data_IF_292608292811
#
_entry.id   IF_292608292811
#
_cell.length_a   1.000
_cell.length_b   1.000
_cell.length_c   1.000
_cell.angle_alpha   90.00
_cell.angle_beta   90.00
_cell.angle_gamma   90.00
#
_symmetry.space_group_name_H-M   'P 1'
#
loop_
_entity.id
_entity.type
_entity.pdbx_description
1 polymer ?
#
# COMPACT_ATOMS: atom_id res chain seq x y z
N UNK A 1 -46.20 26.39 20.67
CA UNK A 1 -45.10 25.24 20.82
C UNK A 1 -44.02 26.13 21.33
N UNK A 2 -43.18 24.97 22.61
CA UNK A 2 -42.75 25.86 23.45
C UNK A 2 -41.08 26.31 22.99
N UNK A 3 -40.80 27.35 23.25
CA UNK A 3 -39.72 28.10 22.51
C UNK A 3 -38.01 27.24 23.04
N UNK A 4 -38.37 26.83 24.27
CA UNK A 4 -37.16 26.12 25.23
C UNK A 4 -37.53 24.72 24.29
N UNK A 5 -38.16 24.26 23.77
CA UNK A 5 -37.90 22.74 22.88
C UNK A 5 -37.20 23.21 21.57
N UNK A 6 -37.03 23.92 21.19
CA UNK A 6 -36.25 24.43 19.69
C UNK A 6 -34.68 24.85 19.96
N UNK A 7 -34.54 24.92 20.99
CA UNK A 7 -33.00 24.99 21.58
C UNK A 7 -32.55 23.94 21.85
N UNK A 8 -32.81 22.97 22.64
CA UNK A 8 -32.86 21.42 22.87
C UNK A 8 -32.44 20.38 21.36
N UNK A 9 -33.01 21.05 20.21
CA UNK A 9 -32.56 20.18 19.08
C UNK A 9 -31.62 20.40 18.17
N UNK A 10 -30.90 21.84 18.65
CA UNK A 10 -29.97 22.52 17.81
C UNK A 10 -28.50 21.81 18.33
N UNK A 11 -28.40 21.03 19.45
CA UNK A 11 -27.21 20.48 19.81
C UNK A 11 -26.80 19.11 19.94
N UNK A 12 -26.83 18.33 19.20
CA UNK A 12 -26.49 17.22 19.06
C UNK A 12 -25.64 16.81 17.72
N UNK A 13 -25.12 17.78 16.45
CA UNK A 13 -24.50 17.47 15.47
C UNK A 13 -23.17 17.97 15.79
N UNK A 14 -22.49 17.24 16.47
CA UNK A 14 -20.64 17.67 16.67
C UNK A 14 -20.46 16.66 16.04
N UNK A 15 -20.42 16.45 14.57
CA UNK A 15 -19.52 15.69 13.47
C UNK A 15 -18.01 15.89 14.35
N UNK A 16 -17.78 15.04 14.68
CA UNK A 16 -16.15 15.08 14.93
C UNK A 16 -15.57 14.27 13.04
N UNK A 17 -15.37 15.35 12.78
CA UNK A 17 -14.47 14.65 11.40
C UNK A 17 -13.14 14.62 12.07
N UNK A 18 -13.39 13.50 12.44
CA UNK A 18 -11.81 12.34 12.65
C UNK A 18 -10.95 12.76 11.33
N UNK A 19 -10.32 13.30 11.14
CA UNK A 19 -9.13 13.53 10.43
C UNK A 19 -8.44 12.47 10.16
N UNK A 20 -9.00 11.28 9.54
CA UNK A 20 -8.02 10.19 9.16
C UNK A 20 -7.84 10.62 7.70
N UNK A 21 -6.74 10.67 7.78
CA UNK A 21 -5.67 11.16 6.07
C UNK A 21 -5.48 9.64 5.35
N UNK A 22 -7.01 9.46 5.12
CA UNK A 22 -7.45 8.23 4.18
C UNK A 22 -7.59 8.55 2.52
N UNK A 23 -6.46 8.34 2.12
CA UNK A 23 -6.38 8.20 0.73
C UNK A 23 -7.27 7.41 -0.31
N UNK A 24 -8.43 7.50 -1.39
CA UNK A 24 -8.71 7.10 -1.69
C UNK A 24 -8.49 6.80 -3.15
N UNK A 25 -8.43 5.43 -3.61
CA UNK A 25 -8.02 5.36 -5.01
C UNK A 25 -9.36 4.69 -6.05
N UNK A 26 -9.00 5.49 -7.10
CA UNK A 26 -10.09 4.37 -8.28
C UNK A 26 -9.35 4.40 -8.80
N UNK A 27 -9.30 2.47 -9.15
CA UNK A 27 -8.72 1.41 -9.83
C UNK A 27 -8.84 1.65 -11.35
N UNK A 28 -7.88 1.45 -12.25
CA UNK A 28 -7.91 1.52 -13.63
C UNK A 28 -8.92 0.64 -14.09
N UNK A 29 -10.03 1.13 -14.76
CA UNK A 29 -10.93 -0.07 -15.66
C UNK A 29 -10.35 -0.77 -16.44
N UNK A 30 -10.85 -1.77 -16.77
CA UNK A 30 -9.62 -3.26 -17.29
C UNK A 30 -8.58 -3.62 -16.94
N UNK A 31 -7.80 -3.13 -15.94
CA UNK A 31 -6.72 -3.73 -15.04
C UNK A 31 -7.57 -5.25 -14.72
N UNK A 32 -7.01 -6.19 -14.82
CA UNK A 32 -7.30 -7.44 -13.76
C UNK A 32 -6.24 -7.84 -13.36
N UNK A 33 -7.08 -7.84 -11.66
CA UNK A 33 -6.06 -8.47 -9.99
C UNK A 33 -6.44 -7.47 -9.11
N UNK A 34 -5.81 -7.44 -7.90
CA UNK A 34 -6.41 -6.56 -7.08
C UNK A 34 -5.86 -5.53 -7.21
N UNK A 35 -7.39 -4.35 -6.72
CA UNK A 35 -7.14 -2.98 -6.81
C UNK A 35 -7.18 -2.73 -5.14
N UNK A 36 -6.50 -1.55 -4.86
CA UNK A 36 -6.54 -0.76 -4.13
C UNK A 36 -7.34 0.05 -3.69
N UNK A 37 -7.96 0.19 -2.79
CA UNK A 37 -9.01 1.09 -3.44
C UNK A 37 -8.98 2.32 -1.85
N UNK A 38 -8.23 2.19 -0.57
CA UNK A 38 -7.94 3.23 -0.05
C UNK A 38 -6.62 2.75 0.85
N UNK A 39 -5.82 4.02 1.42
CA UNK A 39 -4.36 3.81 2.08
C UNK A 39 -4.30 5.08 3.31
N UNK A 40 -4.13 3.94 4.53
CA UNK A 40 -3.54 5.66 5.26
C UNK A 40 -2.78 5.23 5.82
N UNK A 41 -2.02 5.78 6.94
CA UNK A 41 -0.66 5.41 7.62
C UNK A 41 -1.18 3.61 8.49
N UNK A 42 -0.39 3.01 8.45
CA UNK A 42 -0.83 1.52 8.75
C UNK A 42 -1.97 0.65 8.40
N UNK A 43 -2.51 1.34 7.40
CA UNK A 43 -4.13 0.32 6.78
C UNK A 43 -3.63 0.05 5.28
N UNK A 44 -4.79 -0.72 4.51
CA UNK A 44 -4.59 -0.58 3.50
C UNK A 44 -5.88 -1.93 3.38
N UNK A 45 -6.91 -0.86 2.00
CA UNK A 45 -8.27 -1.86 1.65
C UNK A 45 -7.38 -2.26 0.36
N UNK A 46 -8.00 -3.49 -0.35
CA UNK A 46 -7.73 -4.16 -1.35
C UNK A 46 -8.69 -4.79 -1.31
N UNK A 47 -9.58 -4.91 -2.73
CA UNK A 47 -11.15 -5.60 -2.69
C UNK A 47 -11.91 -5.28 -1.64
N UNK A 48 -12.20 -4.54 -0.80
CA UNK A 48 -12.91 -4.58 0.17
C UNK A 48 -12.49 -5.27 1.36
N UNK A 49 -10.97 -5.97 1.49
CA UNK A 49 -10.58 -6.03 2.67
C UNK A 49 -9.77 -5.21 2.91
N UNK A 50 -9.30 -5.17 4.15
CA UNK A 50 -8.49 -4.09 5.20
C UNK A 50 -7.84 -5.33 5.80
N UNK A 51 -6.55 -4.61 5.24
CA UNK A 51 -5.24 -4.90 5.92
C UNK A 51 -4.61 -4.23 7.01
N UNK A 52 -3.79 -4.60 7.91
CA UNK A 52 -3.53 -3.69 8.77
C UNK A 52 -1.68 -3.96 9.13
N UNK A 53 -0.80 -5.15 8.21
CA UNK A 53 0.05 -5.39 8.34
C UNK A 53 0.95 -4.97 7.05
N UNK A 54 2.32 -5.08 7.16
CA UNK A 54 2.86 -5.30 5.89
C UNK A 54 2.40 -6.30 4.64
N UNK A 55 2.51 -6.00 3.74
CA UNK A 55 1.67 -6.63 2.96
C UNK A 55 2.79 -6.92 1.24
N UNK A 56 2.62 -8.26 0.55
CA UNK A 56 3.41 -8.26 -0.57
C UNK A 56 1.81 -8.79 -1.43
N UNK A 57 1.92 -8.15 -2.97
CA UNK A 57 1.15 -8.94 -4.01
C UNK A 57 1.66 -9.43 -5.01
N UNK A 58 1.62 -10.71 -4.73
CA UNK A 58 2.26 -11.73 -6.13
C UNK A 58 1.81 -11.77 -7.28
N UNK A 59 2.63 -11.63 -8.46
CA UNK A 59 2.13 -11.63 -9.68
C UNK A 59 1.00 -12.37 -10.06
N UNK A 60 0.18 -13.18 -9.37
CA UNK A 60 -0.68 -13.99 -9.26
C UNK A 60 -1.91 -13.21 -8.99
N UNK A 61 -1.83 -12.37 -8.52
CA UNK A 61 -2.59 -11.40 -7.60
C UNK A 61 -2.86 -11.65 -6.27
N UNK A 62 -2.06 -12.95 -5.65
CA UNK A 62 -2.57 -13.25 -4.29
C UNK A 62 -1.83 -12.22 -3.42
N UNK A 63 -2.34 -11.51 -2.37
CA UNK A 63 -2.29 -10.77 -1.88
C UNK A 63 -1.89 -11.52 -0.04
N UNK A 64 -0.43 -11.25 0.43
CA UNK A 64 -0.33 -12.05 1.75
C UNK A 64 0.36 -10.97 2.54
N UNK A 65 0.50 -11.07 3.60
CA UNK A 65 1.20 -10.78 4.88
C UNK A 65 2.67 -10.77 4.59
N UNK A 66 3.64 -9.97 4.72
CA UNK A 66 5.07 -9.27 4.56
C UNK A 66 5.63 -8.82 5.36
N UNK A 67 6.65 -8.63 6.29
CA UNK A 67 7.43 -8.53 7.14
C UNK A 67 8.92 -8.72 7.24
N UNK A 68 9.34 -7.57 6.97
CA UNK A 68 10.84 -7.17 7.25
C UNK A 68 11.35 -7.90 8.18
N UNK A 69 12.54 -7.99 8.39
CA UNK A 69 13.24 -8.16 9.48
C UNK A 69 14.01 -6.97 10.39
N UNK A 70 14.15 -6.07 9.87
CA UNK A 70 13.94 -4.88 10.45
C UNK A 70 13.23 -3.38 9.73
N UNK A 71 12.51 -3.24 9.96
CA UNK A 71 11.53 -2.30 9.85
C UNK A 71 12.02 -1.12 9.16
N UNK A 72 13.13 -0.32 9.32
CA UNK A 72 13.79 0.42 9.13
C UNK A 72 14.74 0.16 7.64
N UNK A 73 14.95 -1.14 7.61
CA UNK A 73 15.66 -1.37 6.09
C UNK A 73 14.99 -2.48 5.32
N UNK A 74 14.50 -2.77 3.97
CA UNK A 74 14.38 -3.98 3.15
C UNK A 74 15.61 -4.33 2.47
N UNK A 75 16.18 -5.39 2.90
CA UNK A 75 17.30 -6.45 2.48
C UNK A 75 16.53 -7.31 1.71
N UNK A 76 18.00 -8.03 0.81
CA UNK A 76 17.45 -9.29 0.04
C UNK A 76 16.67 -10.33 0.26
N UNK A 77 17.00 -10.42 1.52
CA UNK A 77 16.40 -11.81 2.49
C UNK A 77 14.87 -11.54 2.28
N UNK A 78 14.38 -10.38 2.88
CA UNK A 78 13.06 -9.87 3.08
C UNK A 78 12.46 -10.06 1.95
N UNK A 79 13.07 -9.53 0.70
CA UNK A 79 12.25 -9.95 -0.70
C UNK A 79 12.27 -11.01 -1.55
N UNK A 80 12.96 -12.15 -1.39
CA UNK A 80 13.80 -12.99 -1.97
C UNK A 80 12.56 -13.85 -2.33
N UNK A 81 11.44 -14.17 -1.88
CA UNK A 81 10.14 -15.18 -2.18
C UNK A 81 9.66 -14.29 -3.58
N UNK A 82 9.57 -12.76 -3.58
CA UNK A 82 8.89 -12.20 -4.54
C UNK A 82 9.40 -11.96 -5.64
N UNK A 83 10.86 -11.71 -5.51
CA UNK A 83 12.26 -11.54 -6.71
C UNK A 83 11.95 -12.96 -7.16
N UNK A 84 11.88 -14.26 -6.86
CA UNK A 84 11.76 -15.74 -7.25
C UNK A 84 10.42 -15.98 -7.87
N UNK A 85 9.15 -14.81 -7.76
CA UNK A 85 7.98 -15.35 -8.49
C UNK A 85 8.07 -14.89 -9.54
N UNK A 86 8.85 -15.09 -10.56
CA UNK A 86 8.95 -14.43 -11.84
C UNK A 86 8.19 -13.29 -12.21
N UNK A 87 8.24 -12.67 -11.94
CA UNK A 87 8.21 -11.18 -11.72
C UNK A 87 9.24 -10.37 -13.06
N UNK A 88 8.70 -9.57 -13.80
CA UNK A 88 9.67 -8.78 -14.45
C UNK A 88 9.66 -6.83 -13.88
N UNK A 89 8.61 -6.93 -12.97
CA UNK A 89 8.78 -5.76 -12.57
C UNK A 89 8.58 -5.58 -10.64
N UNK A 90 8.66 -4.76 -9.83
CA UNK A 90 8.77 -5.15 -9.01
C UNK A 90 8.51 -3.29 -8.56
N UNK A 91 7.34 -3.32 -8.00
CA UNK A 91 7.06 -1.72 -6.89
C UNK A 91 7.19 -2.11 -5.23
N UNK A 92 8.05 -1.28 -4.82
CA UNK A 92 7.98 -0.90 -3.40
C UNK A 92 8.01 0.44 -2.84
N UNK A 93 6.77 0.50 -2.33
CA UNK A 93 6.15 1.39 -0.98
C UNK A 93 6.63 1.10 0.05
N UNK A 94 7.78 1.93 0.13
CA UNK A 94 9.06 2.01 1.06
C UNK A 94 8.36 2.88 2.21
N UNK A 95 6.92 3.31 2.41
CA UNK A 95 6.49 3.68 4.06
C UNK A 95 6.07 5.17 3.43
N UNK A 96 4.76 5.69 4.53
CA UNK A 96 4.04 6.77 4.42
C UNK A 96 4.55 8.17 3.91
N UNK A 97 6.02 8.17 4.62
CA UNK A 97 6.90 8.92 4.63
C UNK A 97 8.14 8.68 3.79
N UNK A 98 8.25 7.28 2.95
CA UNK A 98 9.24 6.77 2.36
C UNK A 98 10.58 6.40 3.42
N UNK A 99 10.53 5.76 4.69
CA UNK A 99 11.00 6.17 6.00
C UNK A 99 12.09 4.91 5.70
N UNK A 100 11.59 4.03 4.99
CA UNK A 100 12.59 2.38 4.57
C UNK A 100 13.17 2.75 3.63
N UNK A 101 14.81 2.29 4.27
CA UNK A 101 15.68 2.28 2.89
C UNK A 101 15.51 0.93 2.64
N UNK A 102 16.41 1.23 1.10
CA UNK A 102 16.63 0.05 0.39
C UNK A 102 17.76 -0.09 -0.22
N UNK A 103 18.99 -0.62 0.56
CA UNK A 103 20.15 -0.83 0.53
C UNK A 103 20.45 -1.18 -0.84
N UNK A 104 21.95 -0.22 -1.36
CA UNK A 104 22.52 -1.06 -2.39
C UNK A 104 22.52 -2.47 -3.09
N UNK A 105 22.58 -3.12 -2.30
CA UNK A 105 22.82 -4.86 -2.21
C UNK A 105 21.23 -5.09 -2.27
N UNK A 106 20.49 -4.72 -2.08
CA UNK A 106 19.27 -5.21 -2.53
C UNK A 106 18.41 -4.65 -3.87
N UNK A 107 18.81 -3.70 -4.31
CA UNK A 107 18.92 -3.11 -5.66
C UNK A 107 19.46 -3.71 -6.24
N UNK A 108 20.85 -4.45 -6.30
CA UNK A 108 21.30 -5.13 -7.03
C UNK A 108 20.73 -6.81 -7.53
N UNK A 109 20.48 -6.96 -6.18
CA UNK A 109 20.27 -7.81 -5.93
C UNK A 109 18.72 -8.36 -6.75
N UNK A 110 17.66 -7.66 -6.90
CA UNK A 110 16.28 -7.65 -7.90
C UNK A 110 17.09 -7.23 -9.39
N UNK A 111 18.21 -6.35 -9.41
CA UNK A 111 18.53 -6.07 -10.99
C UNK A 111 19.50 -7.14 -11.70
N UNK A 112 19.93 -7.58 -10.63
CA UNK A 112 20.93 -9.08 -11.35
C UNK A 112 19.58 -10.07 -11.74
N UNK A 113 18.57 -10.35 -11.70
CA UNK A 113 17.22 -10.69 -11.69
C UNK A 113 16.70 -10.13 -13.37
N UNK A 114 17.42 -9.37 -13.47
CA UNK A 114 16.53 -8.80 -14.75
C UNK A 114 15.26 -7.86 -14.67
N UNK A 115 15.09 -7.65 -13.11
CA UNK A 115 13.55 -6.80 -12.40
C UNK A 115 13.80 -5.24 -12.46
N UNK A 116 13.14 -4.90 -13.14
CA UNK A 116 12.76 -3.47 -13.59
C UNK A 116 12.19 -3.08 -11.83
N UNK A 117 12.89 -2.41 -10.78
CA UNK A 117 12.20 -1.60 -9.64
C UNK A 117 11.75 -0.47 -9.51
N UNK A 118 10.84 -0.55 -8.94
CA UNK A 118 10.36 1.56 -8.54
C UNK A 118 10.09 0.82 -7.29
N UNK A 119 10.73 2.17 -6.75
CA UNK A 119 10.99 2.89 -4.94
C UNK A 119 10.11 4.03 -5.09
N UNK A 120 9.23 4.29 -4.18
CA UNK A 120 8.69 5.61 -3.55
C UNK A 120 8.34 5.15 -2.27
N UNK A 121 7.17 6.18 -1.95
CA UNK A 121 6.43 6.29 -0.97
C UNK A 121 5.54 5.53 -0.85
N UNK A 122 4.60 4.94 -0.01
CA UNK A 122 3.87 3.83 -0.61
C UNK A 122 2.46 4.65 -1.25
N UNK A 123 2.40 5.70 -0.92
CA UNK A 123 0.75 6.72 -1.28
C UNK A 123 1.19 6.47 -3.03
N UNK A 124 2.20 6.90 -3.39
CA UNK A 124 2.75 6.77 -4.85
C UNK A 124 2.87 5.65 -5.34
N UNK A 125 3.31 4.78 -4.64
CA UNK A 125 3.12 3.17 -5.30
C UNK A 125 2.13 2.44 -5.21
N UNK A 126 1.13 2.80 -4.48
CA UNK A 126 -0.41 2.62 -4.76
C UNK A 126 -0.74 3.21 -6.23
N UNK A 127 -0.63 4.39 -6.21
CA UNK A 127 -1.07 4.87 -7.35
C UNK A 127 -0.47 4.17 -8.87
N UNK A 128 0.83 4.15 -8.49
CA UNK A 128 1.41 3.54 -9.58
C UNK A 128 0.42 1.47 -9.83
N UNK A 129 0.91 1.00 -9.02
CA UNK A 129 0.55 -0.55 -8.92
C UNK A 129 -1.17 -0.13 -9.82
N UNK A 130 -2.13 0.42 -9.10
CA UNK A 130 -3.33 0.43 -10.02
C UNK A 130 -3.31 1.06 -11.27
N UNK A 131 -2.45 1.94 -11.72
CA UNK A 131 -2.36 2.07 -12.74
C UNK A 131 -1.61 1.59 -13.83
N UNK A 132 -0.77 0.40 -13.37
CA UNK A 132 0.05 -0.38 -13.92
C UNK A 132 -0.20 -1.35 -14.56
N UNK A 133 -0.20 -2.39 -15.84
CA UNK A 133 -0.68 -3.95 -15.73
C UNK A 133 -0.14 -5.14 -15.13
N UNK A 134 -0.78 -6.10 -14.34
CA UNK A 134 -0.85 -6.44 -13.30
C UNK A 134 0.27 -7.99 -13.64
N UNK A 135 0.65 -8.19 -15.03
CA UNK A 135 0.95 -8.72 -15.93
C UNK A 135 2.68 -8.95 -15.35
N UNK A 136 3.06 -10.09 -14.88
CA UNK A 136 4.42 -10.38 -14.46
C UNK A 136 5.18 -9.15 -13.49
N UNK A 137 3.75 -8.83 -12.59
CA UNK A 137 4.51 -7.70 -11.43
C UNK A 137 3.84 -8.03 -10.08
N UNK A 138 5.22 -7.68 -9.18
CA UNK A 138 5.05 -7.95 -7.80
C UNK A 138 5.10 -6.64 -7.06
N UNK A 139 3.97 -6.50 -6.04
CA UNK A 139 4.17 -5.11 -5.32
C UNK A 139 4.86 -5.64 -3.25
N UNK A 140 5.38 -4.86 -2.92
CA UNK A 140 5.77 -4.79 -1.83
C UNK A 140 5.07 -3.43 -0.98
N UNK A 141 4.76 -3.61 0.39
CA UNK A 141 4.07 -2.27 0.92
C UNK A 141 4.25 -2.29 2.09
N UNK A 142 4.95 -0.98 2.31
CA UNK A 142 5.46 -0.89 4.04
C UNK A 142 4.26 0.27 4.36
N UNK A 143 3.18 -0.07 5.54
CA UNK A 143 2.42 0.63 5.73
C UNK A 143 2.78 1.56 6.34
N UNK A 144 3.79 1.74 7.17
CA UNK A 144 3.74 2.63 8.31
C UNK A 144 5.46 3.15 7.51
N UNK A 145 5.75 3.95 8.62
CA UNK A 145 7.41 4.95 8.41
C UNK A 145 6.56 6.18 7.53
#
# INVERSE_FOLDING_TARGET
MNLKLLIILLLSVLIVASCSNETTFTPTAGNKGPAITSYSFGQMIIDGKKYTNELQILPTGVVEKWSPNDPHYILPVDIKEIVNSNIKALIIGNGANGGAAIPDETINFIKAKNIKVHIMNTHEAVKLFNESSKEAMGAIFHLNC
#
